data_IF_326365721889
#
_entry.id   IF_326365721889
#
_cell.length_a   1.000
_cell.length_b   1.000
_cell.length_c   1.000
_cell.angle_alpha   90.00
_cell.angle_beta   90.00
_cell.angle_gamma   90.00
#
_symmetry.space_group_name_H-M   'P 1'
#
loop_
_entity.id
_entity.type
_entity.pdbx_description
1 polymer ?
#
# COMPACT_ATOMS: atom_id res chain seq x y z
N UNK A 1 6.87 -0.20 -23.78
CA UNK A 1 7.29 1.01 -23.64
C UNK A 1 6.93 2.33 -23.86
N UNK A 2 6.62 2.79 -23.28
CA UNK A 2 5.96 4.76 -23.43
C UNK A 2 7.26 5.31 -23.68
N UNK A 3 7.34 5.42 -25.23
CA UNK A 3 8.65 6.39 -25.26
C UNK A 3 8.02 7.59 -25.79
N UNK A 4 7.35 8.21 -24.55
CA UNK A 4 7.16 9.77 -24.78
C UNK A 4 7.70 10.48 -23.89
N UNK A 5 8.47 11.64 -24.06
CA UNK A 5 8.89 12.77 -23.20
C UNK A 5 8.23 13.56 -22.64
N UNK A 6 7.20 13.25 -23.10
CA UNK A 6 5.61 14.16 -22.50
C UNK A 6 4.66 13.64 -21.68
N UNK A 7 4.21 14.37 -20.99
CA UNK A 7 2.56 14.19 -20.32
C UNK A 7 1.62 15.22 -20.82
N UNK A 8 0.75 14.43 -21.26
CA UNK A 8 -0.50 15.88 -21.83
C UNK A 8 -1.65 15.47 -20.95
N UNK A 9 -1.96 16.57 -20.25
CA UNK A 9 -3.18 16.15 -19.60
C UNK A 9 -4.24 17.71 -20.01
N UNK A 10 -5.50 17.15 -20.24
CA UNK A 10 -6.55 17.60 -20.88
C UNK A 10 -7.62 17.67 -19.36
N UNK A 11 -8.19 18.83 -19.15
CA UNK A 11 -9.05 19.53 -18.62
C UNK A 11 -10.60 19.70 -19.35
N UNK A 12 -11.39 18.67 -19.44
CA UNK A 12 -12.97 18.47 -20.18
C UNK A 12 -13.83 18.87 -19.07
N UNK A 13 -14.93 19.65 -19.63
CA UNK A 13 -16.47 20.10 -19.52
C UNK A 13 -16.80 18.89 -19.36
N UNK A 14 -17.75 18.45 -18.37
CA UNK A 14 -18.36 17.23 -18.93
C UNK A 14 -19.85 17.50 -19.07
N UNK A 15 -20.61 18.12 -18.60
CA UNK A 15 -22.18 19.25 -18.34
C UNK A 15 -21.77 21.04 -19.33
N UNK A 16 -22.92 21.39 -19.57
CA UNK A 16 -23.27 22.54 -20.08
C UNK A 16 -23.29 23.28 -18.56
N UNK A 17 -22.36 24.49 -18.82
CA UNK A 17 -22.36 25.50 -17.91
C UNK A 17 -21.08 25.00 -16.33
N UNK A 18 -20.90 23.70 -16.73
CA UNK A 18 -18.92 23.39 -15.82
C UNK A 18 -18.13 24.37 -16.07
N UNK A 19 -17.35 24.48 -15.00
CA UNK A 19 -15.73 24.94 -15.23
C UNK A 19 -14.93 24.00 -14.38
N UNK A 20 -14.12 23.13 -15.18
CA UNK A 20 -13.63 22.45 -14.58
C UNK A 20 -12.32 22.88 -14.55
N UNK A 21 -11.92 22.64 -12.90
CA UNK A 21 -10.97 23.09 -12.62
C UNK A 21 -9.99 22.40 -11.84
N UNK A 22 -8.26 22.79 -12.09
CA UNK A 22 -7.24 21.61 -11.20
C UNK A 22 -6.17 22.83 -10.63
N UNK A 23 -6.66 22.41 -8.90
CA UNK A 23 -5.68 23.35 -7.98
C UNK A 23 -4.71 23.10 -8.08
N UNK A 24 -3.81 21.84 -8.29
CA UNK A 24 -2.60 21.68 -8.42
C UNK A 24 -2.40 20.07 -9.74
N UNK A 25 -1.15 20.41 -10.11
CA UNK A 25 -1.12 18.80 -10.64
C UNK A 25 0.41 18.26 -10.01
N UNK A 26 0.98 17.11 -9.54
CA UNK A 26 2.17 16.71 -9.01
C UNK A 26 2.67 15.84 -9.65
N UNK A 27 3.85 15.62 -10.73
CA UNK A 27 4.40 14.18 -10.82
C UNK A 27 6.06 14.05 -10.39
N UNK A 28 6.10 12.81 -10.08
CA UNK A 28 6.86 12.75 -9.20
C UNK A 28 7.51 11.07 -9.89
N UNK A 29 9.48 11.29 -10.03
CA UNK A 29 10.03 9.76 -10.89
C UNK A 29 9.70 9.02 -9.81
N UNK A 30 9.39 7.62 -10.07
CA UNK A 30 9.75 6.18 -9.66
C UNK A 30 10.50 5.98 -9.88
N UNK A 31 11.33 5.05 -9.44
CA UNK A 31 12.88 4.17 -9.79
C UNK A 31 11.98 3.47 -10.56
N UNK A 32 12.65 2.56 -12.22
CA UNK A 32 12.90 2.05 -12.65
C UNK A 32 12.73 0.24 -11.97
N UNK A 33 11.19 -0.46 -11.97
CA UNK A 33 11.73 -1.88 -11.82
C UNK A 33 10.65 -0.99 -10.45
N UNK A 34 10.75 -0.57 -9.56
CA UNK A 34 9.21 -0.31 -8.33
C UNK A 34 8.40 -0.68 -8.87
N UNK A 35 7.40 -1.54 -8.29
CA UNK A 35 6.02 -1.98 -8.14
C UNK A 35 6.20 -3.19 -9.20
N UNK A 36 7.32 -4.15 -9.34
CA UNK A 36 7.68 -4.51 -10.14
C UNK A 36 6.63 -5.77 -10.83
N UNK A 37 5.88 -6.30 -9.39
CA UNK A 37 4.18 -7.09 -9.66
C UNK A 37 3.46 -6.77 -9.87
N UNK A 38 3.25 -5.19 -10.65
CA UNK A 38 2.83 -4.53 -11.54
C UNK A 38 2.79 -4.51 -13.09
N UNK A 39 1.56 -4.79 -13.93
CA UNK A 39 2.13 -4.33 -15.23
C UNK A 39 2.16 -2.87 -15.35
N UNK A 40 2.79 -2.63 -16.24
CA UNK A 40 3.38 -1.61 -16.83
C UNK A 40 2.23 -1.22 -17.78
N UNK A 41 1.53 -1.80 -18.82
CA UNK A 41 0.49 -2.02 -19.23
C UNK A 41 -0.61 -0.77 -19.04
N UNK A 42 -1.19 -0.75 -17.72
CA UNK A 42 -1.89 -0.43 -17.00
C UNK A 42 -1.66 0.85 -16.36
N UNK A 43 -2.46 1.82 -16.47
CA UNK A 43 -2.66 2.78 -15.53
C UNK A 43 -3.26 2.14 -13.74
N UNK A 44 -2.05 2.42 -12.96
CA UNK A 44 -2.87 2.22 -11.79
C UNK A 44 -2.83 3.16 -10.64
N UNK A 45 -4.08 2.75 -10.05
CA UNK A 45 -4.65 3.78 -8.50
C UNK A 45 -4.27 3.56 -7.62
N UNK A 46 -3.88 4.37 -6.80
CA UNK A 46 -3.37 4.54 -5.57
C UNK A 46 -4.72 4.43 -4.38
N UNK A 47 -5.14 2.73 -3.66
CA UNK A 47 -6.13 2.33 -2.84
C UNK A 47 -5.82 3.01 -1.62
N UNK A 48 -4.86 2.47 -0.96
CA UNK A 48 -4.49 2.52 0.64
C UNK A 48 -3.16 2.51 0.66
N UNK A 49 -2.24 2.71 1.76
CA UNK A 49 -0.95 2.79 1.87
C UNK A 49 -0.67 3.04 3.35
N UNK A 50 -0.50 1.90 4.23
CA UNK A 50 -0.70 1.94 5.72
C UNK A 50 1.07 1.44 6.14
N UNK A 51 1.34 2.17 7.33
CA UNK A 51 1.80 1.91 8.01
C UNK A 51 1.44 1.73 9.21
N UNK A 52 1.85 0.57 10.03
CA UNK A 52 1.53 -0.27 11.37
C UNK A 52 1.98 0.44 12.75
N UNK A 53 1.14 0.72 13.67
CA UNK A 53 1.54 1.15 14.60
C UNK A 53 2.00 3.09 14.75
N UNK A 54 2.37 3.41 13.78
CA UNK A 54 2.46 4.41 13.72
C UNK A 54 0.99 5.66 13.86
N UNK A 55 1.49 6.83 14.80
CA UNK A 55 0.80 8.12 14.95
C UNK A 55 0.63 9.31 14.10
N UNK A 56 1.78 9.21 13.61
CA UNK A 56 1.98 10.17 12.18
C UNK A 56 2.09 9.90 10.78
N UNK A 57 1.28 10.16 9.82
CA UNK A 57 1.39 10.32 8.74
C UNK A 57 2.95 10.20 7.97
N UNK A 58 3.49 9.36 7.44
CA UNK A 58 5.12 9.14 6.69
C UNK A 58 4.97 10.14 5.32
N UNK A 59 5.82 11.12 5.46
CA UNK A 59 5.11 11.81 3.99
C UNK A 59 7.02 12.41 4.24
N UNK A 60 7.20 13.42 3.02
CA UNK A 60 8.14 14.17 2.36
C UNK A 60 9.15 14.85 4.70
N UNK A 61 10.43 14.67 4.93
CA UNK A 61 11.06 14.44 4.18
C UNK A 61 11.52 13.24 4.18
N UNK A 62 10.40 12.09 5.59
CA UNK A 62 11.06 10.70 5.62
C UNK A 62 10.50 9.80 4.60
N UNK A 63 10.55 10.33 3.32
CA UNK A 63 9.49 9.49 2.70
C UNK A 63 10.18 10.14 1.23
N UNK A 64 10.97 9.45 0.13
CA UNK A 64 11.62 10.05 -0.48
C UNK A 64 11.01 10.20 -2.29
N UNK A 65 10.22 9.34 -2.66
CA UNK A 65 9.32 9.04 -3.48
C UNK A 65 8.01 10.03 -3.24
N UNK A 66 7.93 10.78 -2.45
CA UNK A 66 6.37 11.61 -2.01
C UNK A 66 5.13 10.70 -1.94
N UNK A 67 5.25 9.41 -1.41
CA UNK A 67 4.52 8.90 -0.78
C UNK A 67 3.89 8.79 0.45
N UNK A 68 2.50 9.23 0.16
CA UNK A 68 1.76 9.13 1.79
C UNK A 68 1.57 7.71 2.27
N UNK A 69 2.21 7.75 3.52
CA UNK A 69 1.70 6.28 4.39
C UNK A 69 0.95 6.87 5.64
N UNK A 70 -0.20 6.23 5.48
CA UNK A 70 -1.27 6.61 6.42
C UNK A 70 -1.26 5.59 7.74
N UNK A 71 -1.36 6.29 9.05
CA UNK A 71 -1.07 5.34 10.04
C UNK A 71 -2.24 4.31 10.31
N UNK A 72 -2.22 3.32 10.89
CA UNK A 72 -2.95 2.07 10.96
C UNK A 72 -2.99 1.17 12.23
N UNK A 73 -3.66 1.86 13.24
CA UNK A 73 -4.08 0.35 14.27
C UNK A 73 -5.06 -0.08 14.68
N UNK A 74 -4.83 -0.89 13.83
CA UNK A 74 -5.98 -2.38 14.39
C UNK A 74 -6.05 -2.81 15.53
N UNK A 75 -7.18 -3.35 15.97
CA UNK A 75 -7.30 -3.10 17.28
C UNK A 75 -6.89 -4.55 17.78
N UNK A 76 -6.69 -5.21 19.28
CA UNK A 76 -6.59 -6.63 19.32
C UNK A 76 -4.96 -7.37 18.90
N UNK A 77 -3.75 -6.33 18.11
CA UNK A 77 -2.51 -6.90 18.26
C UNK A 77 -1.58 -5.79 19.09
N UNK A 78 -0.66 -6.66 19.06
CA UNK A 78 0.53 -5.85 19.89
C UNK A 78 1.44 -4.96 19.22
N UNK A 79 1.59 -4.27 19.36
CA UNK A 79 2.92 -3.42 19.24
C UNK A 79 3.94 -3.74 19.29
N UNK A 80 5.31 -3.97 17.92
CA UNK A 80 6.35 -3.99 18.25
C UNK A 80 7.28 -3.02 17.59
N UNK A 81 8.33 -2.57 18.18
CA UNK A 81 9.33 -1.89 17.45
C UNK A 81 10.43 -2.67 17.32
N UNK A 82 11.29 -2.40 16.82
CA UNK A 82 12.48 -3.01 16.13
C UNK A 82 13.67 -2.65 17.23
N UNK A 83 14.49 -3.63 17.70
CA UNK A 83 15.40 -3.43 18.50
C UNK A 83 17.11 -2.86 18.40
N UNK A 84 16.78 -2.89 16.78
CA UNK A 84 18.38 -2.22 15.60
C UNK A 84 18.06 -0.68 14.70
N UNK A 85 18.81 -0.09 14.72
CA UNK A 85 18.65 0.79 13.92
C UNK A 85 19.15 1.33 12.28
N UNK A 86 19.31 -0.08 11.70
CA UNK A 86 19.23 -0.04 10.06
C UNK A 86 18.49 -1.38 9.51
N UNK A 87 17.77 -1.14 8.32
CA UNK A 87 17.39 -2.00 7.75
C UNK A 87 17.78 -2.21 6.53
N UNK A 88 17.99 -3.76 6.08
CA UNK A 88 18.66 -4.07 4.73
C UNK A 88 17.45 -4.27 4.04
N UNK A 89 16.83 -3.28 3.26
CA UNK A 89 15.97 -3.51 2.21
C UNK A 89 16.28 -4.31 1.40
N UNK A 90 15.08 -5.81 1.39
CA UNK A 90 15.70 -6.38 -0.30
C UNK A 90 14.26 -6.18 -0.61
N UNK A 91 13.34 -5.25 -0.90
CA UNK A 91 12.49 -5.11 -1.47
C UNK A 91 12.71 -4.02 -2.89
N UNK A 92 12.43 -3.93 -3.72
CA UNK A 92 12.05 -2.76 -4.75
C UNK A 92 11.23 -2.21 -5.08
N UNK A 93 10.19 -1.90 -4.10
CA UNK A 93 9.13 -1.38 -3.40
C UNK A 93 9.81 -0.04 -2.79
N UNK A 94 11.03 0.02 -2.39
CA UNK A 94 11.29 0.98 -1.43
C UNK A 94 10.65 1.72 -0.08
N UNK A 95 10.14 1.29 0.32
CA UNK A 95 9.44 1.43 1.91
C UNK A 95 10.04 2.86 2.72
N UNK A 96 9.70 3.31 3.06
CA UNK A 96 10.46 4.23 4.29
C UNK A 96 11.06 3.10 5.29
N UNK A 97 12.12 3.38 6.11
CA UNK A 97 12.18 2.84 7.44
C UNK A 97 11.43 3.07 8.16
N UNK A 98 11.26 3.88 8.42
CA UNK A 98 10.30 4.19 9.45
C UNK A 98 8.74 3.65 9.28
N UNK A 99 8.50 2.81 8.14
CA UNK A 99 7.02 2.07 7.89
C UNK A 99 7.15 0.92 8.40
N UNK A 100 8.63 0.37 8.61
CA UNK A 100 9.50 -1.21 8.83
C UNK A 100 9.49 -1.04 10.51
N UNK A 101 10.14 0.00 11.29
CA UNK A 101 10.66 0.10 11.97
C UNK A 101 9.19 -0.05 13.21
N UNK A 102 8.43 -0.45 13.00
CA UNK A 102 7.01 -0.36 13.38
C UNK A 102 6.08 -1.25 13.33
N UNK A 103 5.94 -2.29 13.79
CA UNK A 103 5.00 -3.08 13.30
C UNK A 103 3.39 -3.44 14.23
N UNK A 104 2.84 -4.81 13.91
CA UNK A 104 1.56 -5.49 14.89
C UNK A 104 2.08 -6.88 14.66
N UNK A 105 2.16 -8.00 16.04
CA UNK A 105 1.87 -8.69 16.11
C UNK A 105 0.81 -9.43 16.83
N UNK A 106 0.35 -11.01 16.30
CA UNK A 106 -0.63 -11.32 16.98
C UNK A 106 -0.57 -11.33 18.57
N UNK A 107 -1.19 -11.76 19.38
CA UNK A 107 -1.21 -11.47 20.99
C UNK A 107 -0.82 -13.33 20.97
N UNK A 108 -0.75 -14.35 20.70
CA UNK A 108 -0.37 -15.56 20.60
C UNK A 108 -0.23 -16.02 18.95
N UNK A 109 0.86 -16.71 19.19
CA UNK A 109 1.74 -17.46 17.80
C UNK A 109 0.36 -17.89 16.87
N UNK A 110 -0.76 -18.48 17.25
CA UNK A 110 -1.74 -19.05 16.84
C UNK A 110 -2.72 -18.33 16.28
N UNK A 111 -2.91 -17.47 16.42
CA UNK A 111 -3.91 -16.02 16.50
C UNK A 111 -3.66 -15.72 15.17
N UNK A 112 -4.84 -15.44 14.29
CA UNK A 112 -4.75 -14.78 12.83
C UNK A 112 -5.19 -13.15 13.17
N UNK A 113 -4.08 -12.49 12.40
CA UNK A 113 -4.15 -11.13 12.18
C UNK A 113 -4.97 -10.86 10.91
N UNK A 114 -6.27 -10.18 11.81
CA UNK A 114 -7.17 -9.32 10.60
C UNK A 114 -6.69 -8.07 10.05
N UNK A 115 -6.35 -8.18 8.96
CA UNK A 115 -5.96 -6.54 8.51
C UNK A 115 -7.47 -5.95 7.56
N UNK A 116 -8.12 -5.09 7.71
CA UNK A 116 -9.23 -4.57 7.12
C UNK A 116 -8.67 -3.43 5.97
N UNK A 117 -9.44 -3.30 5.22
CA UNK A 117 -9.34 -2.39 3.78
C UNK A 117 -10.16 -2.13 2.45
N UNK A 118 -10.49 -1.23 2.57
CA UNK A 118 -11.72 -1.39 1.37
C UNK A 118 -11.19 -1.21 0.21
N UNK A 119 -11.82 -1.76 -0.42
CA UNK A 119 -11.64 -1.65 -2.46
C UNK A 119 -12.31 -0.29 -2.66
N UNK A 120 -11.40 0.21 -3.62
CA UNK A 120 -12.44 1.76 -4.12
C UNK A 120 -13.17 0.77 -4.96
N UNK A 121 -13.92 1.90 -5.45
CA UNK A 121 -15.27 1.11 -6.68
C UNK A 121 -15.03 0.56 -7.67
N UNK A 122 -14.15 0.75 -7.79
CA UNK A 122 -13.70 -0.81 -9.50
C UNK A 122 -13.85 -2.00 -8.29
N UNK A 123 -14.38 -2.47 -9.08
CA UNK A 123 -14.75 -4.16 -9.51
C UNK A 123 -13.50 -5.08 -8.90
N UNK A 124 -12.60 -4.58 -9.06
CA UNK A 124 -11.20 -5.21 -8.99
C UNK A 124 -9.93 -5.15 -8.29
N UNK A 125 -9.62 -5.81 -7.15
CA UNK A 125 -8.32 -5.79 -6.67
C UNK A 125 -7.21 -6.52 -7.29
N UNK A 126 -6.27 -5.76 -7.66
CA UNK A 126 -5.35 -6.18 -8.74
C UNK A 126 -3.95 -6.49 -7.91
N UNK A 127 -3.61 -5.97 -7.14
CA UNK A 127 -1.99 -5.97 -6.30
C UNK A 127 -2.35 -5.64 -4.92
N UNK A 128 -1.52 -6.40 -4.03
CA UNK A 128 -1.31 -6.10 -2.80
C UNK A 128 0.49 -6.37 -2.78
N UNK A 129 1.14 -5.30 -1.55
CA UNK A 129 2.07 -5.67 -0.93
C UNK A 129 2.48 -5.35 0.10
N UNK A 130 2.70 -6.41 0.64
CA UNK A 130 2.85 -6.37 2.05
C UNK A 130 4.34 -6.30 2.73
N UNK A 131 4.97 -5.98 3.67
CA UNK A 131 6.01 -5.17 3.65
C UNK A 131 5.72 -5.91 5.50
N UNK A 132 7.04 -6.88 5.26
CA UNK A 132 7.20 -7.84 6.69
C UNK A 132 8.68 -7.48 7.13
N UNK A 133 9.27 -7.27 8.66
CA UNK A 133 10.65 -7.72 8.97
C UNK A 133 10.67 -8.05 10.29
N UNK A 134 11.16 -8.64 10.89
CA UNK A 134 12.06 -9.75 11.93
C UNK A 134 12.26 -8.23 12.47
N UNK A 135 11.49 -8.09 13.94
CA UNK A 135 12.18 -6.75 14.93
C UNK A 135 13.21 -6.93 15.48
N UNK A 136 12.87 -8.25 16.15
CA UNK A 136 13.29 -9.21 17.07
C UNK A 136 14.58 -10.20 16.49
N UNK A 137 15.95 -9.94 17.34
CA UNK A 137 16.98 -10.90 16.88
C UNK A 137 16.28 -12.58 17.53
N UNK A 138 16.17 -13.26 16.66
CA UNK A 138 15.42 -14.54 16.98
C UNK A 138 16.84 -15.65 17.13
N UNK A 139 16.58 -16.54 17.82
CA UNK A 139 17.65 -17.80 18.40
C UNK A 139 18.49 -18.28 17.02
N UNK A 140 19.52 -18.76 16.91
CA UNK A 140 19.72 -19.52 15.78
C UNK A 140 18.75 -20.34 14.85
N UNK A 141 18.27 -21.32 15.83
CA UNK A 141 17.18 -22.38 15.57
C UNK A 141 15.32 -21.87 15.44
N UNK A 142 15.61 -20.45 15.64
CA UNK A 142 14.09 -20.09 15.64
C UNK A 142 13.26 -19.76 14.46
N UNK A 143 12.23 -19.98 14.07
CA UNK A 143 11.75 -19.67 13.13
C UNK A 143 10.31 -19.16 13.14
N UNK A 144 9.72 -18.09 12.61
CA UNK A 144 8.69 -17.36 12.24
C UNK A 144 7.81 -17.79 10.86
N UNK A 145 6.83 -18.22 10.81
CA UNK A 145 6.01 -18.97 9.66
C UNK A 145 4.20 -18.30 9.45
N UNK A 146 4.07 -18.01 9.12
CA UNK A 146 2.83 -17.33 8.80
C UNK A 146 2.14 -17.73 6.93
N UNK A 147 0.90 -18.22 6.70
CA UNK A 147 -0.12 -17.95 5.82
C UNK A 147 -0.81 -16.48 5.58
N UNK A 148 -1.07 -15.97 4.48
CA UNK A 148 -1.74 -15.21 4.08
C UNK A 148 -3.27 -15.96 3.15
N UNK A 149 -3.92 -15.24 3.92
CA UNK A 149 -5.55 -15.10 2.92
C UNK A 149 -5.88 -13.86 3.03
N UNK A 150 -6.20 -13.74 1.85
CA UNK A 150 -7.02 -12.50 0.79
C UNK A 150 -8.77 -12.75 0.71
N UNK A 151 -9.39 -12.72 1.76
CA UNK A 151 -10.93 -12.69 1.27
C UNK A 151 -11.37 -11.21 0.63
N UNK A 152 -12.32 -11.92 -0.83
CA UNK A 152 -12.85 -10.53 -0.98
C UNK A 152 -14.41 -11.16 -0.79
N UNK A 153 -15.19 -10.51 0.19
CA UNK A 153 -16.82 -10.56 0.25
C UNK A 153 -17.48 -10.94 -1.37
N UNK A 154 -17.84 -12.14 -1.26
CA UNK A 154 -18.18 -12.59 -2.48
C UNK A 154 -19.44 -11.49 -3.16
N UNK A 155 -19.31 -10.66 -4.26
CA UNK A 155 -20.49 -9.81 -4.69
C UNK A 155 -21.87 -10.88 -5.45
N UNK A 156 -22.65 -11.18 -4.68
CA UNK A 156 -23.74 -11.57 -4.78
C UNK A 156 -24.27 -11.16 -6.21
N UNK A 157 -24.29 -12.14 -7.61
CA UNK A 157 -24.31 -11.43 -8.56
C UNK A 157 -25.72 -11.48 -8.72
N UNK A 158 -25.95 -10.01 -8.81
CA UNK A 158 -27.28 -9.53 -9.32
C UNK A 158 -27.66 -9.94 -10.67
N UNK A 159 -28.21 -10.57 -11.29
CA UNK A 159 -28.70 -10.51 -12.92
C UNK A 159 -29.06 -9.12 -13.29
N UNK A 160 -28.49 -8.81 -13.87
CA UNK A 160 -29.15 -7.24 -14.38
C UNK A 160 -30.39 -7.97 -15.53
N UNK A 161 -31.66 -7.99 -15.39
CA UNK A 161 -32.60 -8.21 -16.04
C UNK A 161 -32.38 -6.80 -17.33
N UNK A 162 -31.89 -7.50 -18.91
CA UNK A 162 -31.93 -6.78 -19.71
C UNK A 162 -33.22 -6.13 -19.74
N UNK A 163 -32.84 -4.78 -20.25
CA UNK A 163 -34.06 -4.58 -20.81
C UNK A 163 -33.84 -4.46 -22.71
#
# INVERSE_FOLDING_TARGET
MANQDNISVCVTRTRDNEFPFISSLETWPLPKGMYAGMDTKFAWLKSYRFHYRGTDVIWYPAEDYKRIWDPSNPSGLISVTANFTSLISTTVNYPPEKALLQAVEAQNPTDSINLEFEFPNSNRFNYLSLGYAEMLELGIDDTRSFGFVVDSPEKTRKRLKKC
#
